data_IF_737423772095
#
_entry.id   IF_737423772095
#
_cell.length_a   1.000
_cell.length_b   1.000
_cell.length_c   1.000
_cell.angle_alpha   90.00
_cell.angle_beta   90.00
_cell.angle_gamma   90.00
#
_symmetry.space_group_name_H-M   'P 1'
#
loop_
_entity.id
_entity.type
_entity.pdbx_description
1 polymer ?
#
# COMPACT_ATOMS: atom_id res chain seq x y z
N UNK A 1 -43.33 -7.87 57.96
CA UNK A 1 -42.71 -6.86 59.19
C UNK A 1 -43.99 -5.86 59.69
N UNK A 2 -44.84 -5.00 59.03
CA UNK A 2 -46.20 -4.53 59.12
C UNK A 2 -46.85 -4.65 60.46
N UNK A 3 -47.00 -6.50 60.27
CA UNK A 3 -47.59 -6.74 61.01
C UNK A 3 -47.57 -6.98 62.99
N UNK A 4 -46.14 -7.44 62.60
CA UNK A 4 -45.18 -7.35 64.08
C UNK A 4 -45.20 -6.03 64.86
N UNK A 5 -44.50 -5.26 64.05
CA UNK A 5 -44.64 -3.44 64.43
C UNK A 5 -45.93 -2.82 65.09
N UNK A 6 -46.74 -3.21 64.56
CA UNK A 6 -48.33 -3.30 65.01
C UNK A 6 -48.83 -3.69 66.44
N UNK A 7 -48.33 -4.93 66.55
CA UNK A 7 -48.63 -5.98 67.55
C UNK A 7 -47.96 -5.50 69.03
N UNK A 8 -46.45 -4.73 68.76
CA UNK A 8 -45.24 -4.60 69.74
C UNK A 8 -46.11 -3.59 69.86
N UNK A 9 -45.81 -2.09 69.15
CA UNK A 9 -46.63 -1.00 69.23
C UNK A 9 -48.31 -1.20 70.21
N UNK A 10 -49.23 -1.91 70.34
CA UNK A 10 -50.23 -2.08 70.70
C UNK A 10 -49.65 -2.61 72.31
N UNK A 11 -48.65 -3.62 72.54
CA UNK A 11 -47.93 -3.78 73.43
C UNK A 11 -47.57 -2.58 74.31
N UNK A 12 -46.55 -1.78 73.62
CA UNK A 12 -45.99 -0.81 74.21
C UNK A 12 -47.01 0.47 74.77
N UNK A 13 -48.07 0.26 74.35
CA UNK A 13 -48.97 1.61 74.39
C UNK A 13 -49.91 0.82 75.87
N UNK A 14 -50.24 -0.24 75.59
CA UNK A 14 -51.18 -1.27 76.83
C UNK A 14 -49.98 -1.33 77.56
N UNK A 15 -49.09 -1.06 78.07
CA UNK A 15 -47.93 -0.81 78.93
C UNK A 15 -47.72 0.50 79.69
N UNK A 16 -48.05 1.74 78.74
CA UNK A 16 -47.81 2.92 78.61
C UNK A 16 -49.43 3.37 79.60
N UNK A 17 -50.24 2.86 79.11
CA UNK A 17 -51.91 2.80 79.74
C UNK A 17 -52.01 2.66 80.68
N UNK A 18 -50.90 1.15 81.28
CA UNK A 18 -50.66 0.90 82.59
C UNK A 18 -49.92 1.96 83.70
N UNK A 19 -48.75 2.37 83.19
CA UNK A 19 -48.00 3.27 84.20
C UNK A 19 -48.68 4.39 84.08
N UNK A 20 -49.69 4.89 83.18
CA UNK A 20 -50.32 6.46 83.66
C UNK A 20 -51.36 5.76 84.33
N UNK A 21 -51.85 5.01 84.94
CA UNK A 21 -52.88 4.82 85.89
C UNK A 21 -52.40 5.06 87.59
N UNK A 22 -51.27 4.18 87.50
CA UNK A 22 -50.35 4.33 88.91
C UNK A 22 -49.77 5.26 88.94
N UNK A 23 -48.96 6.21 88.00
CA UNK A 23 -48.06 6.95 88.00
C UNK A 23 -48.73 8.64 88.57
N UNK A 24 -48.84 9.20 89.78
CA UNK A 24 -49.64 10.15 89.22
C UNK A 24 -48.81 11.26 89.97
N UNK A 25 -47.41 10.98 89.85
CA UNK A 25 -46.28 12.01 90.37
C UNK A 25 -46.42 13.31 88.97
N UNK A 26 -46.20 14.51 90.13
CA UNK A 26 -46.00 15.53 89.12
C UNK A 26 -44.57 16.07 88.93
N UNK A 27 -43.81 16.97 87.86
CA UNK A 27 -42.86 17.85 87.97
C UNK A 27 -43.07 19.06 87.23
N UNK A 28 -42.09 19.80 87.64
CA UNK A 28 -42.06 21.48 87.21
C UNK A 28 -40.84 21.16 86.60
N UNK A 29 -41.25 21.81 85.12
CA UNK A 29 -40.40 22.04 84.03
C UNK A 29 -40.32 23.02 83.87
N UNK A 30 -38.88 23.46 83.44
CA UNK A 30 -38.34 25.47 83.62
C UNK A 30 -37.50 24.60 81.49
N UNK A 31 -38.32 25.69 80.72
CA UNK A 31 -37.94 25.41 79.57
C UNK A 31 -37.55 26.90 79.53
N UNK A 32 -36.59 26.53 78.12
CA UNK A 32 -35.78 28.32 77.67
C UNK A 32 -36.42 29.29 78.12
N UNK A 33 -36.06 30.67 78.68
CA UNK A 33 -36.68 32.00 78.89
C UNK A 33 -36.78 32.03 80.59
N UNK A 34 -37.42 30.64 80.87
CA UNK A 34 -37.38 30.94 82.56
C UNK A 34 -38.82 31.10 82.87
N UNK A 35 -39.52 30.39 81.90
CA UNK A 35 -40.92 29.61 82.42
C UNK A 35 -41.07 28.50 82.57
N UNK A 36 -41.70 27.94 83.62
CA UNK A 36 -41.80 27.08 84.26
C UNK A 36 -43.09 26.48 84.02
N UNK A 37 -43.36 25.48 83.21
CA UNK A 37 -44.79 24.74 83.85
C UNK A 37 -44.76 23.92 85.02
N UNK A 38 -45.71 24.34 85.79
CA UNK A 38 -46.16 23.63 87.13
C UNK A 38 -46.59 22.36 86.80
N UNK A 39 -46.80 21.19 87.32
CA UNK A 39 -47.82 19.99 87.77
C UNK A 39 -47.67 19.10 86.56
N UNK A 40 -46.85 18.91 85.82
CA UNK A 40 -46.39 18.57 84.48
C UNK A 40 -46.85 17.20 84.81
N UNK A 41 -47.45 15.75 84.69
CA UNK A 41 -47.71 14.58 84.63
C UNK A 41 -46.42 14.24 84.16
N UNK A 42 -45.66 12.96 84.95
CA UNK A 42 -43.88 12.35 84.50
C UNK A 42 -44.52 11.63 83.73
N UNK A 43 -45.71 10.90 83.21
CA UNK A 43 -45.59 10.06 82.26
C UNK A 43 -46.12 11.04 80.89
N UNK A 44 -46.51 12.53 80.92
CA UNK A 44 -46.22 13.31 79.89
C UNK A 44 -45.07 13.31 79.60
N UNK A 45 -44.09 13.85 79.98
CA UNK A 45 -42.84 13.81 79.97
C UNK A 45 -42.35 12.74 78.93
N UNK A 46 -42.22 11.42 79.73
CA UNK A 46 -41.79 10.32 78.50
C UNK A 46 -42.59 10.15 77.76
N UNK A 47 -43.74 10.55 77.13
CA UNK A 47 -45.02 10.56 75.75
C UNK A 47 -44.05 11.90 75.03
N UNK A 48 -43.41 12.93 75.66
CA UNK A 48 -42.73 13.40 74.87
C UNK A 48 -41.38 13.05 74.39
N UNK A 49 -41.06 12.70 75.06
CA UNK A 49 -39.31 12.12 74.93
C UNK A 49 -39.55 11.27 73.67
N UNK A 50 -40.33 10.17 74.01
CA UNK A 50 -40.51 8.86 72.99
C UNK A 50 -41.29 9.34 71.54
N UNK A 51 -41.88 10.85 71.81
CA UNK A 51 -42.72 11.02 70.61
C UNK A 51 -41.81 11.97 70.02
N UNK A 52 -40.67 12.65 70.43
CA UNK A 52 -39.62 12.94 70.12
C UNK A 52 -38.55 12.22 69.42
N UNK A 53 -37.86 10.98 70.19
CA UNK A 53 -37.36 9.89 69.65
C UNK A 53 -37.60 9.36 68.27
N UNK A 54 -39.03 9.23 68.27
CA UNK A 54 -40.18 8.33 67.07
C UNK A 54 -40.06 9.68 65.85
N UNK A 55 -40.29 10.85 65.51
CA UNK A 55 -40.30 12.18 65.15
C UNK A 55 -38.77 12.23 64.71
N UNK A 56 -37.69 12.03 65.38
CA UNK A 56 -35.93 12.07 65.27
C UNK A 56 -35.86 10.97 64.16
N UNK A 57 -36.11 9.76 64.13
CA UNK A 57 -35.78 8.51 63.71
C UNK A 57 -36.62 8.90 61.86
N UNK A 58 -38.08 9.05 62.64
CA UNK A 58 -38.48 8.94 60.80
C UNK A 58 -37.95 10.86 60.32
N UNK A 59 -37.66 11.85 60.95
CA UNK A 59 -37.09 12.98 60.50
C UNK A 59 -35.79 12.26 59.21
N UNK A 60 -34.86 11.32 59.84
CA UNK A 60 -33.34 10.84 59.65
C UNK A 60 -33.60 9.73 58.53
N UNK A 61 -34.90 8.76 58.66
CA UNK A 61 -35.28 7.88 57.82
C UNK A 61 -35.71 8.84 56.12
N UNK A 62 -36.41 9.28 56.52
CA UNK A 62 -36.92 10.37 55.32
C UNK A 62 -35.96 11.31 54.76
N UNK A 63 -34.99 11.92 55.06
CA UNK A 63 -33.70 12.24 54.94
C UNK A 63 -32.37 11.19 54.13
N UNK A 64 -32.61 10.06 54.62
CA UNK A 64 -31.79 9.31 54.15
C UNK A 64 -32.88 8.71 52.67
N UNK A 65 -34.28 8.25 52.98
CA UNK A 65 -34.64 7.84 51.23
C UNK A 65 -34.49 9.04 50.78
N UNK A 66 -34.79 10.13 50.88
CA UNK A 66 -34.95 11.06 50.00
C UNK A 66 -33.43 11.43 48.98
N UNK A 67 -32.30 11.21 50.24
CA UNK A 67 -30.67 11.37 49.44
C UNK A 67 -30.86 10.22 48.40
N UNK A 68 -31.07 8.79 48.58
CA UNK A 68 -31.34 7.73 48.28
C UNK A 68 -31.94 7.74 46.68
N UNK A 69 -32.95 8.62 46.72
CA UNK A 69 -34.05 8.48 45.75
C UNK A 69 -33.17 9.75 44.83
N UNK A 70 -32.69 10.49 45.69
CA UNK A 70 -31.74 11.86 44.35
C UNK A 70 -30.68 11.07 43.67
N UNK A 71 -30.19 10.42 44.60
CA UNK A 71 -28.76 9.51 44.05
C UNK A 71 -28.95 8.48 43.08
N UNK A 72 -30.39 7.64 43.20
CA UNK A 72 -30.49 6.80 41.98
C UNK A 72 -31.45 7.90 40.65
N UNK A 73 -31.85 8.70 40.93
CA UNK A 73 -32.22 9.28 39.70
C UNK A 73 -31.01 10.26 39.55
N UNK A 74 -29.70 10.39 39.79
CA UNK A 74 -28.77 10.89 39.15
C UNK A 74 -28.07 9.88 38.47
N UNK A 75 -28.45 8.42 39.02
CA UNK A 75 -27.49 7.13 38.19
C UNK A 75 -28.56 7.26 36.54
N UNK A 76 -29.80 6.88 37.08
CA UNK A 76 -30.68 6.79 36.83
C UNK A 76 -30.55 7.78 34.95
N UNK A 77 -30.57 8.94 35.40
CA UNK A 77 -30.35 9.85 34.52
C UNK A 77 -29.01 10.21 33.55
N UNK A 78 -28.27 9.91 34.09
CA UNK A 78 -26.68 9.72 33.33
C UNK A 78 -26.79 8.06 32.75
N UNK A 79 -27.05 7.26 33.26
CA UNK A 79 -27.51 5.85 32.64
C UNK A 79 -28.19 5.97 31.23
N UNK A 80 -29.58 6.74 30.89
CA UNK A 80 -30.29 7.30 29.82
C UNK A 80 -29.59 7.70 28.88
N UNK A 81 -28.73 9.19 29.73
CA UNK A 81 -28.05 9.51 28.81
C UNK A 81 -26.65 9.23 27.78
N UNK A 82 -25.92 8.23 28.73
CA UNK A 82 -25.05 6.73 28.32
C UNK A 82 -25.74 5.95 27.21
N UNK A 83 -26.87 5.16 27.29
CA UNK A 83 -28.02 4.47 26.34
C UNK A 83 -28.19 5.64 25.45
N UNK A 84 -28.75 6.52 25.19
CA UNK A 84 -28.54 7.82 24.02
C UNK A 84 -27.06 7.87 23.03
N UNK A 85 -26.29 7.95 23.98
CA UNK A 85 -24.97 8.36 23.22
C UNK A 85 -24.55 6.86 22.27
N UNK A 86 -24.78 5.73 23.25
CA UNK A 86 -24.60 4.46 22.55
C UNK A 86 -25.17 3.87 21.51
N UNK A 87 -26.96 4.29 21.59
CA UNK A 87 -27.83 3.96 20.42
C UNK A 87 -27.36 5.28 19.19
N UNK A 88 -27.06 6.04 19.30
CA UNK A 88 -26.48 7.45 18.35
C UNK A 88 -25.34 6.50 17.77
N UNK A 89 -24.36 6.47 18.38
CA UNK A 89 -23.46 5.56 17.64
C UNK A 89 -23.18 4.61 16.62
N UNK A 90 -24.18 3.83 17.74
CA UNK A 90 -25.10 2.65 16.98
C UNK A 90 -25.55 2.59 15.21
N UNK A 91 -26.61 3.90 15.41
CA UNK A 91 -27.03 4.30 14.25
C UNK A 91 -25.85 4.88 12.91
N UNK A 92 -24.97 6.18 13.87
CA UNK A 92 -23.91 6.79 13.08
C UNK A 92 -23.10 5.82 12.18
N UNK A 93 -22.97 3.89 12.94
CA UNK A 93 -22.08 2.97 12.46
C UNK A 93 -23.00 2.51 11.18
N UNK A 94 -24.27 1.88 11.57
CA UNK A 94 -24.86 1.71 10.33
C UNK A 94 -24.88 2.74 9.42
N UNK A 95 -25.67 4.12 9.35
CA UNK A 95 -25.64 5.03 8.27
C UNK A 95 -24.08 4.92 7.51
N UNK A 96 -23.18 4.56 7.92
CA UNK A 96 -21.63 4.66 7.53
C UNK A 96 -21.52 3.78 7.12
N UNK A 97 -21.86 2.15 7.02
CA UNK A 97 -21.66 1.23 6.63
C UNK A 97 -22.75 0.91 5.24
N UNK A 98 -23.78 2.12 5.44
CA UNK A 98 -24.94 1.86 4.12
C UNK A 98 -23.79 3.56 3.82
N UNK A 99 -23.15 3.57 3.24
CA UNK A 99 -22.19 5.18 2.74
C UNK A 99 -23.49 6.47 2.64
N UNK A 100 -24.08 5.84 4.04
CA UNK A 100 -24.97 7.59 3.98
C UNK A 100 -24.01 8.65 4.68
N UNK A 101 -22.81 8.76 4.31
CA UNK A 101 -22.05 9.48 4.79
C UNK A 101 -22.17 10.90 6.00
N UNK A 102 -23.30 11.93 5.16
CA UNK A 102 -23.90 13.07 5.88
C UNK A 102 -24.45 13.10 6.92
N UNK A 103 -25.52 11.79 7.08
CA UNK A 103 -26.38 11.30 8.08
C UNK A 103 -25.10 10.61 9.43
N UNK A 104 -24.27 9.91 8.95
CA UNK A 104 -23.18 9.08 9.91
C UNK A 104 -22.53 10.31 10.46
N UNK A 105 -22.14 11.49 9.40
CA UNK A 105 -21.34 12.83 10.51
C UNK A 105 -22.23 13.22 11.32
N UNK A 106 -22.93 13.47 11.29
CA UNK A 106 -24.45 14.20 11.95
C UNK A 106 -24.83 13.74 12.87
N UNK A 107 -24.69 12.11 13.12
CA UNK A 107 -25.25 11.40 14.32
C UNK A 107 -23.71 11.16 15.02
N UNK A 108 -22.40 11.18 14.34
CA UNK A 108 -20.83 10.83 15.20
C UNK A 108 -20.50 12.63 16.07
N UNK A 109 -21.48 13.42 15.18
CA UNK A 109 -20.55 14.76 15.69
C UNK A 109 -21.53 14.91 17.29
N UNK A 110 -22.85 14.92 16.86
CA UNK A 110 -23.59 14.50 18.12
C UNK A 110 -23.12 13.58 19.50
N UNK A 111 -22.61 12.63 18.88
CA UNK A 111 -21.72 11.76 20.18
C UNK A 111 -20.59 12.03 20.80
N UNK A 112 -19.86 13.15 19.80
CA UNK A 112 -19.28 13.97 20.53
C UNK A 112 -19.20 14.68 21.20
N UNK A 113 -20.91 15.69 20.92
CA UNK A 113 -21.09 16.97 21.84
C UNK A 113 -21.22 16.29 23.44
N UNK A 114 -21.36 15.03 23.83
CA UNK A 114 -21.66 14.03 24.70
C UNK A 114 -19.76 13.37 24.88
N UNK A 115 -19.40 12.92 24.22
CA UNK A 115 -17.84 12.14 25.02
C UNK A 115 -16.89 13.20 23.85
N UNK A 116 -16.51 13.67 24.37
CA UNK A 116 -15.65 14.73 23.40
C UNK A 116 -14.33 13.74 22.52
N UNK A 117 -13.89 13.39 23.69
CA UNK A 117 -12.45 12.06 23.54
C UNK A 117 -13.17 10.53 22.94
N UNK A 118 -14.29 10.28 22.53
CA UNK A 118 -14.52 9.29 22.30
C UNK A 118 -13.43 8.90 20.83
N UNK A 119 -12.54 7.98 21.22
CA UNK A 119 -11.55 7.64 20.15
C UNK A 119 -12.61 7.16 18.93
N UNK A 120 -13.07 6.04 18.65
CA UNK A 120 -14.04 5.33 17.65
C UNK A 120 -14.94 6.51 16.95
N UNK A 121 -15.25 7.21 17.83
CA UNK A 121 -16.29 8.73 16.81
C UNK A 121 -15.19 9.09 15.74
N UNK A 122 -14.19 9.72 16.97
CA UNK A 122 -12.85 10.88 16.16
C UNK A 122 -12.84 9.72 14.96
N UNK A 123 -12.18 8.43 15.07
CA UNK A 123 -11.83 8.06 13.87
C UNK A 123 -12.92 7.78 12.49
N UNK A 124 -13.42 7.68 12.85
CA UNK A 124 -15.11 7.33 12.20
C UNK A 124 -15.20 8.89 11.34
N UNK A 125 -15.36 9.95 11.83
CA UNK A 125 -15.32 11.13 11.47
C UNK A 125 -14.14 11.80 10.79
N UNK A 126 -13.17 11.21 11.01
CA UNK A 126 -11.93 11.18 9.92
C UNK A 126 -11.92 10.26 8.62
N UNK A 127 -12.59 9.43 8.87
CA UNK A 127 -12.90 7.82 7.78
C UNK A 127 -14.03 8.64 7.14
N UNK A 128 -14.70 9.29 7.37
CA UNK A 128 -15.77 10.22 6.62
C UNK A 128 -15.41 11.32 5.95
N UNK A 129 -14.54 11.96 6.45
CA UNK A 129 -13.92 13.16 5.94
C UNK A 129 -12.96 13.04 5.14
N UNK A 130 -12.85 11.92 5.26
CA UNK A 130 -11.64 11.53 3.60
C UNK A 130 -12.08 10.59 2.90
N UNK A 131 -13.59 10.41 2.91
CA UNK A 131 -14.30 9.86 1.34
C UNK A 131 -14.82 10.56 1.31
N UNK A 132 -14.93 12.10 1.97
CA UNK A 132 -15.17 13.12 1.28
C UNK A 132 -14.23 14.05 0.78
N UNK A 133 -13.13 13.34 0.68
CA UNK A 133 -11.71 13.99 -0.13
C UNK A 133 -11.58 15.22 0.87
N UNK A 134 -12.33 15.68 2.19
CA UNK A 134 -11.61 16.55 3.11
C UNK A 134 -10.64 16.37 3.56
N UNK A 135 -9.02 16.39 3.26
CA UNK A 135 -8.07 15.81 3.84
C UNK A 135 -7.70 16.64 5.14
N UNK A 136 -8.08 17.89 5.03
CA UNK A 136 -7.89 18.57 6.64
C UNK A 136 -8.16 18.39 7.47
N UNK A 137 -9.93 18.24 7.18
CA UNK A 137 -10.94 17.50 8.56
C UNK A 137 -10.17 16.05 8.80
N UNK A 138 -10.53 15.78 7.83
CA UNK A 138 -10.01 14.22 8.30
C UNK A 138 -8.32 13.80 9.06
N UNK A 139 -7.39 14.64 8.76
CA UNK A 139 -5.92 14.72 9.68
C UNK A 139 -6.16 15.22 10.68
N UNK A 140 -7.40 16.52 10.87
CA UNK A 140 -7.39 16.75 11.78
C UNK A 140 -8.39 16.09 13.32
N UNK A 141 -9.08 15.17 12.60
CA UNK A 141 -9.64 13.88 13.26
C UNK A 141 -9.16 12.80 13.77
N UNK A 142 -8.05 12.34 13.03
CA UNK A 142 -7.03 11.56 13.16
C UNK A 142 -6.21 11.85 14.03
N UNK A 143 -5.90 13.07 14.34
CA UNK A 143 -4.75 13.65 15.10
C UNK A 143 -5.18 13.83 16.52
N UNK A 144 -6.60 14.07 16.18
CA UNK A 144 -7.37 14.01 17.78
C UNK A 144 -7.40 12.56 18.68
N UNK A 145 -7.84 11.76 17.94
CA UNK A 145 -7.91 10.59 17.77
C UNK A 145 -6.30 9.44 18.24
N UNK A 146 -5.27 10.14 18.15
CA UNK A 146 -4.38 9.75 18.29
C UNK A 146 -3.93 10.19 19.80
N UNK A 147 -4.23 12.13 20.27
CA UNK A 147 -4.20 12.22 21.40
C UNK A 147 -4.94 11.52 22.15
N UNK A 148 -5.88 10.72 21.98
CA UNK A 148 -6.56 10.01 22.81
C UNK A 148 -6.24 8.69 23.59
N UNK A 149 -5.18 7.81 21.99
CA UNK A 149 -4.83 6.87 21.91
C UNK A 149 -3.38 6.40 21.54
N UNK A 150 -2.70 7.20 22.53
CA UNK A 150 -0.92 7.36 21.72
C UNK A 150 -0.96 5.82 21.17
N UNK A 151 0.12 5.83 19.97
CA UNK A 151 0.25 4.82 19.28
C UNK A 151 -0.54 3.64 18.78
N UNK A 152 -1.51 4.16 18.46
CA UNK A 152 -2.80 3.23 17.52
C UNK A 152 -2.11 3.14 16.12
N UNK A 153 -1.78 1.89 15.93
CA UNK A 153 -1.83 1.30 14.38
C UNK A 153 -2.86 1.75 13.80
N UNK A 154 -3.54 1.77 14.32
CA UNK A 154 -4.92 1.84 13.12
C UNK A 154 -5.21 3.19 12.62
N UNK A 155 -4.77 4.46 13.63
CA UNK A 155 -4.56 6.00 13.19
C UNK A 155 -3.38 6.30 12.77
N UNK A 156 -1.99 5.50 12.71
CA UNK A 156 -1.13 6.00 12.18
C UNK A 156 -1.54 5.69 11.09
N UNK A 157 -2.10 4.26 10.21
CA UNK A 157 -2.62 3.94 8.88
C UNK A 157 -3.36 4.86 8.50
N UNK A 158 -4.32 5.52 9.12
CA UNK A 158 -5.20 6.48 8.51
C UNK A 158 -4.79 7.49 7.99
N UNK A 159 -3.62 8.47 9.08
CA UNK A 159 -3.01 9.55 8.81
C UNK A 159 -1.94 9.63 7.76
N UNK A 160 -0.84 7.92 7.72
CA UNK A 160 -0.15 7.66 6.51
C UNK A 160 -1.34 8.00 5.38
N UNK A 161 -2.83 7.62 5.30
CA UNK A 161 -3.06 7.28 3.62
C UNK A 161 -3.94 8.98 3.56
N UNK A 162 -3.96 9.92 4.90
CA UNK A 162 -4.31 11.51 4.36
C UNK A 162 -2.92 11.84 3.68
N UNK A 163 -1.68 11.66 4.12
CA UNK A 163 -1.01 12.07 3.82
C UNK A 163 -0.12 11.74 2.51
N UNK A 164 -0.61 10.27 2.05
CA UNK A 164 -0.09 9.58 0.69
C UNK A 164 -1.53 10.81 -0.08
N UNK A 165 -2.59 10.59 -0.08
CA UNK A 165 -3.54 10.98 -0.77
C UNK A 165 -2.99 12.54 -1.19
N UNK A 166 -2.19 13.35 0.06
CA UNK A 166 -2.11 14.82 -0.21
C UNK A 166 -0.84 15.14 -0.98
N UNK A 167 -0.09 13.81 -1.37
CA UNK A 167 1.03 13.60 -1.73
C UNK A 167 2.26 14.18 -1.05
N UNK A 168 2.06 14.47 0.02
CA UNK A 168 3.05 14.30 1.70
C UNK A 168 3.57 13.34 1.79
N UNK A 169 4.63 12.89 0.99
CA UNK A 169 5.57 11.59 0.69
C UNK A 169 6.19 11.40 2.23
N UNK A 170 7.36 12.31 2.36
CA UNK A 170 7.96 12.47 4.10
C UNK A 170 6.99 12.23 4.99
N UNK A 171 5.95 12.35 5.74
CA UNK A 171 4.81 12.74 6.46
C UNK A 171 4.63 11.16 6.50
N UNK A 172 3.94 10.81 5.17
CA UNK A 172 3.50 9.02 4.76
C UNK A 172 4.79 8.24 6.09
N UNK A 173 5.60 8.56 5.00
CA UNK A 173 7.08 7.89 5.82
C UNK A 173 7.38 8.01 7.14
N UNK A 174 6.93 8.68 7.59
CA UNK A 174 7.19 8.87 9.21
C UNK A 174 6.10 8.77 9.93
N UNK A 175 4.98 8.46 9.17
CA UNK A 175 3.76 7.61 10.32
C UNK A 175 3.89 6.44 10.12
N UNK A 176 4.35 5.62 8.37
CA UNK A 176 5.14 4.18 8.20
C UNK A 176 5.96 4.02 9.69
N UNK A 177 7.00 4.61 9.63
CA UNK A 177 8.12 4.39 10.48
C UNK A 177 7.86 4.16 11.61
N UNK A 178 6.91 5.33 12.69
CA UNK A 178 6.37 4.96 13.87
C UNK A 178 5.39 3.72 14.13
N UNK A 179 4.85 2.88 13.01
CA UNK A 179 4.17 2.18 12.64
C UNK A 179 5.76 0.88 12.78
N UNK A 180 6.67 0.90 12.22
CA UNK A 180 7.28 0.09 12.30
C UNK A 180 8.27 -0.16 13.71
N UNK A 181 8.32 0.95 14.63
CA UNK A 181 8.57 1.59 15.79
C UNK A 181 7.71 0.30 17.30
N UNK A 182 6.37 0.22 16.15
CA UNK A 182 5.75 -0.48 17.13
C UNK A 182 5.81 -2.18 16.99
N UNK A 183 5.68 -2.41 15.36
CA UNK A 183 6.08 -3.50 15.08
C UNK A 183 7.03 -3.70 13.68
N UNK A 184 8.70 -3.83 14.13
CA UNK A 184 9.53 -4.01 13.07
C UNK A 184 8.91 -4.73 11.82
N UNK A 185 8.51 -5.70 12.06
CA UNK A 185 8.25 -7.17 11.36
C UNK A 185 6.57 -6.77 11.01
N UNK A 186 6.63 -5.77 10.45
CA UNK A 186 5.29 -5.93 9.49
C UNK A 186 5.18 -5.73 8.36
N UNK A 187 5.36 -7.00 7.74
CA UNK A 187 5.41 -7.04 6.03
C UNK A 187 4.76 -5.77 5.52
N UNK A 188 3.34 -5.76 5.66
CA UNK A 188 2.40 -4.62 4.72
C UNK A 188 2.92 -3.10 4.96
N UNK A 189 3.10 -2.95 6.20
CA UNK A 189 3.77 -1.64 6.21
C UNK A 189 4.99 -1.37 5.62
N UNK A 190 5.84 -2.42 5.87
CA UNK A 190 7.05 -2.31 4.66
C UNK A 190 6.83 -2.23 3.72
N UNK A 191 5.28 -2.71 2.98
CA UNK A 191 4.84 -2.98 1.45
C UNK A 191 5.31 -1.59 1.12
N UNK A 192 3.76 -1.16 2.07
CA UNK A 192 3.57 0.49 1.39
C UNK A 192 4.28 1.43 1.71
N UNK A 193 5.75 1.17 2.41
CA UNK A 193 6.98 2.28 2.25
C UNK A 193 7.78 1.91 1.12
N UNK A 194 8.00 0.56 0.64
CA UNK A 194 8.60 -0.10 -0.53
C UNK A 194 7.38 1.04 -1.72
N UNK A 195 6.54 1.18 -1.52
CA UNK A 195 5.38 1.29 -2.75
C UNK A 195 5.88 2.99 -3.01
N UNK A 196 5.79 3.42 -1.96
CA UNK A 196 6.29 5.09 -1.81
C UNK A 196 7.74 5.34 -2.25
N UNK A 197 8.13 4.71 -1.93
CA UNK A 197 10.01 4.59 -2.53
C UNK A 197 9.82 4.34 -4.56
N UNK A 198 9.00 3.66 -4.59
CA UNK A 198 8.93 3.14 -5.96
C UNK A 198 8.56 4.23 -6.67
N UNK A 199 7.08 4.53 -6.42
CA UNK A 199 6.65 5.85 -6.91
C UNK A 199 7.71 6.94 -6.99
N UNK A 200 8.49 7.31 -5.82
CA UNK A 200 8.94 8.72 -5.82
C UNK A 200 10.93 7.83 -6.52
N UNK A 201 11.04 7.01 -6.95
CA UNK A 201 12.73 5.85 -7.61
C UNK A 201 13.73 6.66 -6.79
N UNK A 202 13.03 6.21 -5.18
CA UNK A 202 14.41 6.53 -4.33
C UNK A 202 14.84 5.21 -3.98
N UNK A 203 15.54 4.48 -5.56
CA UNK A 203 16.37 3.66 -5.40
C UNK A 203 16.78 2.88 -4.24
N UNK A 204 17.56 3.94 -3.37
CA UNK A 204 18.52 3.41 -2.40
C UNK A 204 17.68 2.47 -0.76
N UNK A 205 16.91 3.44 -1.11
CA UNK A 205 16.13 3.29 0.55
C UNK A 205 15.12 2.10 -0.34
N UNK A 206 14.63 1.83 -1.35
CA UNK A 206 13.87 0.84 -1.80
C UNK A 206 14.36 -0.59 -1.09
N UNK A 207 15.92 -0.49 -2.01
CA UNK A 207 16.72 -1.51 -1.82
C UNK A 207 16.49 -2.38 -0.33
N UNK A 208 16.97 -1.20 0.26
CA UNK A 208 16.89 -1.24 1.79
C UNK A 208 15.92 -1.93 2.52
N UNK A 209 14.79 -1.25 1.99
CA UNK A 209 13.54 -1.90 2.67
C UNK A 209 13.34 -3.36 2.41
N UNK A 210 13.21 -3.22 0.86
CA UNK A 210 13.21 -4.72 0.17
C UNK A 210 14.13 -5.55 0.85
N UNK A 211 15.10 -5.38 1.10
CA UNK A 211 15.88 -6.90 1.94
C UNK A 211 15.48 -6.97 3.23
N UNK A 212 14.70 -5.81 3.99
CA UNK A 212 13.67 -5.66 5.42
C UNK A 212 12.74 -7.10 5.06
N UNK A 213 12.35 -6.48 4.24
CA UNK A 213 10.78 -7.54 3.92
C UNK A 213 11.10 -9.13 3.84
N UNK A 214 12.57 -9.08 2.75
CA UNK A 214 12.91 -10.65 2.42
C UNK A 214 13.85 -11.64 3.62
N UNK A 215 13.63 -10.98 5.21
CA UNK A 215 14.23 -11.13 6.48
C UNK A 215 13.09 -11.38 7.29
N UNK A 216 11.56 -10.64 7.30
CA UNK A 216 10.40 -11.42 7.68
C UNK A 216 9.91 -13.12 6.73
N UNK A 217 9.53 -13.83 8.00
CA UNK A 217 9.00 -15.00 7.81
C UNK A 217 7.65 -15.50 6.58
N UNK A 218 8.10 -15.47 5.42
CA UNK A 218 6.88 -16.00 4.48
C UNK A 218 7.44 -17.40 3.83
N UNK A 219 6.24 -17.81 2.95
CA UNK A 219 6.23 -18.94 2.19
C UNK A 219 7.00 -18.90 0.79
N UNK A 220 7.27 -19.91 0.99
CA UNK A 220 8.68 -20.11 -0.28
C UNK A 220 8.28 -19.21 -1.79
N UNK A 221 6.93 -19.65 -2.23
CA UNK A 221 6.80 -19.08 -3.54
C UNK A 221 6.69 -17.38 -3.57
N UNK A 222 6.42 -16.78 -2.34
CA UNK A 222 5.99 -15.47 -2.16
C UNK A 222 7.64 -14.89 -2.25
N UNK A 223 8.94 -15.64 -1.18
CA UNK A 223 9.92 -15.68 -1.13
C UNK A 223 10.80 -15.70 -2.74
N UNK A 224 10.16 -15.89 -3.60
CA UNK A 224 10.84 -16.34 -4.66
C UNK A 224 10.11 -15.00 -5.35
N UNK A 225 9.22 -14.43 -5.42
CA UNK A 225 8.42 -13.33 -5.94
C UNK A 225 8.89 -12.06 -5.34
N UNK A 226 9.17 -11.84 -3.65
CA UNK A 226 10.05 -10.79 -3.35
C UNK A 226 11.57 -10.90 -4.11
N UNK A 227 12.47 -12.02 -4.42
CA UNK A 227 13.63 -12.17 -4.56
C UNK A 227 13.81 -11.94 -5.84
N UNK A 228 13.06 -11.85 -6.86
CA UNK A 228 12.69 -11.40 -8.51
C UNK A 228 12.55 -10.23 -8.04
N UNK A 229 11.95 -9.64 -7.34
CA UNK A 229 11.38 -8.06 -7.20
C UNK A 229 12.63 -7.45 -6.70
N UNK A 230 13.35 -7.58 -5.95
CA UNK A 230 14.91 -7.29 -5.33
C UNK A 230 15.80 -6.98 -6.53
N UNK A 231 15.67 -8.70 -7.31
CA UNK A 231 16.76 -8.29 -8.82
C UNK A 231 16.53 -7.01 -9.38
N UNK A 232 14.98 -6.62 -9.86
CA UNK A 232 14.31 -5.68 -10.49
C UNK A 232 14.45 -4.40 -9.75
N UNK A 233 14.34 -4.11 -8.57
CA UNK A 233 14.95 -2.76 -7.94
C UNK A 233 16.05 -2.45 -7.90
N UNK A 234 17.65 -3.76 -7.70
CA UNK A 234 18.70 -3.46 -7.69
C UNK A 234 19.35 -3.16 -9.64
N UNK A 235 18.33 -3.66 -10.47
CA UNK A 235 18.80 -3.04 -11.47
C UNK A 235 18.43 -1.70 -12.13
N UNK A 236 17.10 -1.26 -11.39
CA UNK A 236 16.45 0.09 -11.50
C UNK A 236 17.81 1.23 -10.72
N UNK A 237 18.23 0.87 -9.21
CA UNK A 237 19.30 1.35 -8.90
C UNK A 237 20.61 1.60 -9.26
N UNK A 238 20.76 0.18 -10.40
CA UNK A 238 22.17 0.21 -11.02
C UNK A 238 21.93 1.14 -12.14
N UNK A 239 20.29 1.14 -13.14
CA UNK A 239 20.62 2.14 -14.32
C UNK A 239 20.37 3.56 -13.82
N UNK A 240 19.79 4.14 -12.04
CA UNK A 240 20.01 5.31 -11.33
C UNK A 240 21.57 5.85 -11.22
N UNK A 241 22.44 4.85 -11.04
CA UNK A 241 23.79 5.08 -10.83
C UNK A 241 24.19 5.24 -12.17
N UNK A 242 24.18 4.95 -13.55
CA UNK A 242 24.45 4.91 -14.64
C UNK A 242 23.96 6.68 -15.14
N UNK A 243 22.85 6.82 -14.99
CA UNK A 243 22.23 8.10 -15.48
C UNK A 243 22.52 9.12 -14.42
N UNK A 244 23.08 9.26 -13.10
CA UNK A 244 24.10 9.98 -12.25
C UNK A 244 25.30 10.56 -12.74
N UNK A 245 25.86 9.21 -13.08
CA UNK A 245 27.49 9.24 -13.62
C UNK A 245 28.35 8.79 -12.82
N UNK A 246 27.58 7.82 -11.40
CA UNK A 246 28.71 7.33 -10.19
C UNK A 246 28.96 5.66 -11.03
N UNK A 247 29.66 5.95 -11.88
CA UNK A 247 29.91 4.67 -12.75
C UNK A 247 30.42 3.50 -11.59
N UNK A 248 31.70 3.58 -11.08
CA UNK A 248 31.73 2.61 -9.97
C UNK A 248 30.50 2.08 -8.79
N UNK A 249 29.68 2.73 -8.52
CA UNK A 249 28.84 2.22 -7.63
C UNK A 249 27.61 1.50 -8.89
N UNK A 250 27.42 1.93 -10.24
CA UNK A 250 26.20 1.51 -10.86
C UNK A 250 26.86 0.06 -11.47
N UNK A 251 28.60 -0.14 -11.68
CA UNK A 251 29.35 -1.44 -12.14
C UNK A 251 28.65 -2.69 -10.88
N UNK A 252 29.10 -1.90 -9.88
CA UNK A 252 29.39 -2.68 -8.48
C UNK A 252 27.83 -3.78 -8.56
N UNK A 253 27.31 -2.12 -8.46
CA UNK A 253 25.13 -3.07 -8.44
C UNK A 253 24.66 -4.32 -9.60
N UNK A 254 25.17 -3.55 -10.51
CA UNK A 254 24.78 -5.01 -11.89
C UNK A 254 25.52 -5.01 -12.07
N UNK A 255 26.65 -6.02 -11.80
CA UNK A 255 27.57 -6.98 -11.14
C UNK A 255 27.00 -8.25 -10.84
N UNK A 256 26.31 -7.60 -8.92
CA UNK A 256 25.43 -8.26 -8.31
C UNK A 256 23.95 -8.63 -8.89
N UNK A 257 23.49 -8.27 -10.23
CA UNK A 257 22.53 -8.22 -10.45
C UNK A 257 22.76 -9.75 -11.31
N UNK A 258 23.48 -9.66 -12.25
CA UNK A 258 23.96 -10.51 -13.23
C UNK A 258 24.65 -11.71 -12.36
N UNK A 259 25.11 -11.17 -11.57
CA UNK A 259 25.77 -12.56 -10.51
C UNK A 259 24.76 -13.47 -9.91
N UNK A 260 23.58 -13.21 -9.61
CA UNK A 260 22.21 -13.83 -9.02
C UNK A 260 21.25 -13.89 -10.29
N UNK A 261 21.28 -13.54 -11.14
CA UNK A 261 20.87 -14.06 -12.83
C UNK A 261 21.48 -13.66 -13.48
N UNK A 262 22.09 -14.21 -14.18
CA UNK A 262 22.71 -14.94 -15.61
C UNK A 262 22.09 -14.51 -16.57
N UNK A 263 20.65 -14.97 -17.09
CA UNK A 263 19.73 -14.32 -18.07
C UNK A 263 19.11 -13.04 -17.57
N UNK A 264 19.54 -12.36 -16.64
CA UNK A 264 19.05 -11.11 -16.83
C UNK A 264 19.91 -10.07 -18.00
N UNK A 265 19.11 -9.67 -19.24
CA UNK A 265 19.82 -9.01 -20.27
C UNK A 265 19.85 -8.21 -20.36
N UNK A 266 19.19 -7.57 -19.24
CA UNK A 266 19.30 -5.29 -19.16
C UNK A 266 20.02 -5.48 -18.29
N UNK A 267 20.51 -6.08 -17.77
CA UNK A 267 21.52 -5.58 -16.56
C UNK A 267 22.78 -5.74 -17.31
N UNK A 268 23.27 -7.01 -18.01
CA UNK A 268 24.10 -6.59 -19.25
C UNK A 268 24.70 -5.12 -19.85
N UNK A 269 23.35 -4.83 -20.64
CA UNK A 269 22.86 -3.48 -21.40
C UNK A 269 23.61 -2.49 -20.53
N UNK A 270 22.59 -2.10 -18.94
CA UNK A 270 22.99 -1.17 -18.19
C UNK A 270 24.72 -0.88 -17.45
N UNK A 271 24.65 -1.93 -17.77
CA UNK A 271 26.55 -1.98 -17.38
C UNK A 271 27.44 -1.76 -18.31
N UNK A 272 27.02 -2.15 -19.62
CA UNK A 272 28.06 -1.76 -21.07
C UNK A 272 28.00 -0.54 -20.98
N UNK A 273 26.38 0.30 -20.69
CA UNK A 273 25.85 1.77 -21.08
C UNK A 273 26.93 2.85 -19.82
N UNK A 274 27.08 2.32 -18.47
CA UNK A 274 27.75 2.47 -17.63
C UNK A 274 29.29 2.65 -17.90
N UNK A 275 29.90 1.55 -18.65
CA UNK A 275 31.24 1.93 -18.97
C UNK A 275 31.30 3.16 -20.28
N UNK A 276 30.47 2.81 -21.24
CA UNK A 276 30.62 3.50 -22.28
C UNK A 276 30.58 4.83 -21.76
N UNK A 277 29.47 4.95 -21.10
CA UNK A 277 29.42 6.71 -20.14
C UNK A 277 30.97 7.02 -19.65
N UNK A 278 31.36 6.06 -19.12
CA UNK A 278 32.57 6.37 -18.85
C UNK A 278 34.36 6.83 -19.59
N UNK A 279 34.09 6.18 -20.66
CA UNK A 279 34.75 6.33 -21.91
C UNK A 279 35.46 4.33 -22.24
N UNK A 280 34.99 3.50 -21.11
CA UNK A 280 35.58 2.33 -21.18
C UNK A 280 34.91 1.30 -22.42
N UNK A 281 35.08 2.04 -23.62
CA UNK A 281 34.47 1.28 -24.40
C UNK A 281 35.01 -0.65 -24.73
N UNK A 282 36.03 -0.97 -24.46
CA UNK A 282 36.20 -2.34 -24.22
C UNK A 282 35.68 -3.40 -23.39
N UNK A 283 35.47 -2.39 -22.17
CA UNK A 283 35.01 -3.52 -21.50
C UNK A 283 33.60 -3.72 -20.80
N UNK A 284 32.43 -2.21 -21.95
CA UNK A 284 31.21 -2.12 -22.42
C UNK A 284 31.00 -3.61 -23.48
N UNK A 285 32.14 -3.35 -24.61
CA UNK A 285 32.18 -4.52 -25.55
C UNK A 285 32.28 -6.19 -25.09
N UNK A 286 33.35 -6.43 -23.69
CA UNK A 286 33.47 -7.32 -23.12
C UNK A 286 32.50 -7.79 -22.45
N UNK A 287 31.54 -7.28 -21.36
CA UNK A 287 30.16 -7.34 -21.45
C UNK A 287 29.16 -7.57 -22.23
N UNK A 288 28.98 -6.93 -22.91
CA UNK A 288 27.95 -7.43 -24.02
C UNK A 288 28.49 -8.76 -24.65
N UNK A 289 29.56 -8.99 -25.01
CA UNK A 289 29.68 -10.26 -25.09
C UNK A 289 29.64 -11.34 -24.75
N UNK A 290 29.99 -11.22 -23.05
CA UNK A 290 29.70 -12.53 -22.00
C UNK A 290 28.44 -12.61 -21.98
N UNK A 291 27.26 -11.24 -21.74
CA UNK A 291 25.89 -11.41 -21.90
C UNK A 291 25.52 -12.07 -22.83
N UNK A 292 25.99 -12.23 -24.34
CA UNK A 292 25.56 -12.70 -25.38
C UNK A 292 25.99 -14.29 -25.79
N UNK A 293 26.88 -14.85 -25.14
CA UNK A 293 27.52 -15.99 -24.84
C UNK A 293 26.55 -16.67 -23.94
N UNK A 294 26.68 -15.81 -22.70
CA UNK A 294 25.60 -16.69 -21.98
C UNK A 294 24.20 -16.71 -22.22
N UNK A 295 23.57 -15.89 -22.68
CA UNK A 295 22.24 -15.42 -23.35
C UNK A 295 21.77 -16.02 -24.57
N UNK A 296 22.38 -16.10 -25.35
CA UNK A 296 22.20 -16.22 -27.18
C UNK A 296 21.14 -15.46 -27.49
N UNK A 297 21.19 -14.22 -26.85
CA UNK A 297 19.76 -13.27 -26.44
C UNK A 297 20.41 -12.24 -28.20
N UNK A 298 19.37 -12.16 -29.11
CA UNK A 298 19.43 -11.56 -30.35
C UNK A 298 19.18 -9.94 -29.60
N UNK A 299 18.61 -9.46 -28.50
CA UNK A 299 18.86 -7.83 -28.10
C UNK A 299 20.48 -7.65 -27.56
N UNK A 300 21.50 -8.57 -26.98
CA UNK A 300 22.91 -7.93 -27.05
C UNK A 300 23.35 -8.17 -28.03
N UNK A 301 23.43 -9.28 -29.26
CA UNK A 301 23.90 -9.05 -30.48
C UNK A 301 23.13 -8.10 -31.41
N UNK A 302 22.26 -7.13 -31.23
CA UNK A 302 21.93 -5.92 -31.90
C UNK A 302 22.77 -4.79 -31.12
N UNK A 303 23.44 -4.96 -29.53
CA UNK A 303 23.75 -3.78 -29.19
C UNK A 303 25.34 -3.89 -29.49
N UNK A 304 25.65 -5.06 -29.63
CA UNK A 304 27.03 -5.48 -30.06
C UNK A 304 26.94 -4.83 -31.49
N UNK A 305 26.19 -5.04 -32.37
CA UNK A 305 26.32 -4.40 -34.01
C UNK A 305 26.52 -3.25 -33.71
N UNK A 306 25.33 -2.33 -33.22
CA UNK A 306 25.19 -0.56 -32.51
C UNK A 306 26.77 -0.36 -32.20
N UNK A 307 27.62 -1.45 -31.43
CA UNK A 307 28.69 -0.99 -30.64
C UNK A 307 29.64 -0.65 -32.06
N UNK A 308 29.84 -2.12 -32.57
CA UNK A 308 31.15 -2.25 -33.43
C UNK A 308 31.52 -1.21 -34.71
N UNK A 309 29.98 -0.84 -35.17
CA UNK A 309 29.53 -0.13 -36.41
C UNK A 309 29.59 1.47 -35.46
N UNK A 310 29.27 1.50 -34.66
CA UNK A 310 30.04 2.91 -34.08
C UNK A 310 31.63 3.01 -33.75
N UNK A 311 32.07 2.36 -33.49
CA UNK A 311 33.33 2.19 -33.42
C UNK A 311 34.15 1.89 -34.98
N UNK A 312 33.54 1.95 -35.86
CA UNK A 312 34.04 1.48 -36.99
C UNK A 312 35.18 -0.04 -37.81
N UNK A 313 34.37 -0.76 -36.80
CA UNK A 313 35.05 -2.21 -37.04
C UNK A 313 34.05 -3.29 -37.32
N UNK A 314 33.14 -3.01 -38.52
CA UNK A 314 31.77 -3.74 -38.86
C UNK A 314 32.47 -5.18 -39.29
N UNK A 315 33.77 -5.59 -39.48
CA UNK A 315 34.26 -7.25 -39.79
C UNK A 315 34.07 -8.11 -38.64
N UNK A 316 34.28 -7.39 -37.22
CA UNK A 316 34.10 -8.12 -35.84
C UNK A 316 32.47 -8.36 -35.67
N UNK A 317 32.05 -7.80 -36.15
CA UNK A 317 30.13 -7.84 -35.69
C UNK A 317 29.81 -8.58 -36.87
N UNK A 318 30.10 -8.90 -38.18
CA UNK A 318 30.13 -10.07 -39.19
C UNK A 318 30.54 -11.49 -38.98
N UNK A 319 31.96 -11.54 -38.27
CA UNK A 319 32.55 -12.39 -38.24
C UNK A 319 31.17 -13.21 -36.46
N UNK A 320 30.97 -12.67 -35.85
CA UNK A 320 29.90 -12.97 -34.75
C UNK A 320 28.76 -12.89 -35.47
N UNK A 321 28.61 -12.36 -35.57
CA UNK A 321 26.96 -13.07 -36.37
C UNK A 321 27.43 -14.18 -37.15
N UNK A 322 28.47 -14.38 -38.12
CA UNK A 322 28.40 -15.67 -38.74
C UNK A 322 28.82 -17.12 -37.58
N UNK A 323 29.52 -16.44 -36.90
CA UNK A 323 29.66 -17.94 -35.78
C UNK A 323 28.35 -18.21 -35.07
N UNK A 324 27.64 -17.11 -34.62
CA UNK A 324 26.02 -17.71 -34.09
C UNK A 324 25.62 -18.03 -35.30
N UNK A 325 25.56 -18.07 -36.30
CA UNK A 325 24.92 -18.94 -37.40
C UNK A 325 24.92 -20.38 -37.60
N UNK A 326 26.50 -20.39 -37.41
CA UNK A 326 27.20 -21.71 -37.59
C UNK A 326 26.89 -22.80 -36.16
N UNK A 327 26.31 -21.99 -34.98
CA UNK A 327 25.78 -22.78 -33.49
C UNK A 327 24.23 -23.30 -33.93
N UNK A 328 23.50 -22.20 -34.30
CA UNK A 328 22.81 -22.49 -34.55
C UNK A 328 22.11 -22.02 -36.16
N UNK A 329 21.72 -22.96 -36.69
CA UNK A 329 21.76 -22.90 -38.30
C UNK A 329 20.22 -23.07 -38.48
N UNK A 330 19.61 -23.14 -37.95
CA UNK A 330 18.01 -23.30 -37.87
C UNK A 330 17.69 -21.97 -37.25
N UNK A 331 17.99 -21.17 -36.64
CA UNK A 331 17.66 -19.39 -36.69
C UNK A 331 17.76 -18.44 -37.38
N UNK A 332 16.99 -18.62 -38.35
CA UNK A 332 15.96 -18.02 -39.68
C UNK A 332 16.52 -16.35 -38.89
N UNK A 333 16.23 -16.10 -37.93
CA UNK A 333 15.93 -14.53 -37.55
C UNK A 333 17.97 -13.94 -37.55
N UNK A 334 19.04 -14.80 -37.05
CA UNK A 334 20.79 -14.65 -37.27
C UNK A 334 20.58 -14.08 -38.71
N UNK A 335 20.37 -14.97 -39.53
CA UNK A 335 20.37 -14.81 -40.97
C UNK A 335 19.72 -13.58 -41.63
N UNK A 336 18.19 -12.85 -40.82
CA UNK A 336 18.02 -12.18 -41.17
C UNK A 336 18.93 -10.80 -40.96
N UNK A 337 19.13 -10.64 -39.67
CA UNK A 337 19.97 -9.84 -38.79
C UNK A 337 21.16 -9.86 -39.66
N UNK A 338 22.08 -10.30 -40.19
CA UNK A 338 23.57 -10.29 -40.56
C UNK A 338 23.03 -9.39 -42.44
N UNK A 339 21.76 -10.14 -42.73
CA UNK A 339 21.69 -9.31 -44.16
C UNK A 339 21.18 -8.35 -43.83
N UNK A 340 20.60 -7.43 -42.99
CA UNK A 340 20.10 -6.31 -42.44
C UNK A 340 21.55 -5.18 -42.49
N UNK A 341 22.40 -5.87 -41.43
CA UNK A 341 23.87 -5.83 -41.38
C UNK A 341 24.81 -5.09 -42.91
N UNK A 342 24.56 -6.73 -43.81
CA UNK A 342 25.40 -6.10 -44.67
C UNK A 342 24.59 -5.18 -45.72
N UNK A 343 23.18 -5.18 -45.72
CA UNK A 343 22.51 -3.84 -46.56
C UNK A 343 22.73 -2.62 -45.99
N UNK A 344 22.97 -2.43 -44.76
CA UNK A 344 23.36 -1.37 -43.91
C UNK A 344 24.84 -0.69 -44.45
N UNK A 345 25.85 -1.84 -44.65
CA UNK A 345 27.52 -1.64 -45.15
C UNK A 345 27.40 -1.55 -46.55
N UNK A 346 26.11 -1.15 -47.25
CA UNK A 346 26.22 -1.14 -48.87
C UNK A 346 26.74 -2.43 -49.30
N UNK A 347 26.85 -3.53 -48.69
CA UNK A 347 27.33 -4.67 -48.73
C UNK A 347 26.25 -5.75 -49.94
N UNK A 348 26.02 -4.89 -50.97
CA UNK A 348 24.71 -5.34 -51.17
C UNK A 348 24.35 -7.19 -51.67
N UNK A 349 25.52 -7.12 -52.31
CA UNK A 349 25.68 -8.91 -52.87
C UNK A 349 25.58 -10.15 -52.10
N UNK A 350 26.29 -9.38 -50.97
CA UNK A 350 26.60 -10.12 -49.54
C UNK A 350 24.75 -10.08 -48.67
N UNK A 351 24.24 -9.04 -49.01
CA UNK A 351 22.98 -9.11 -48.32
C UNK A 351 21.94 -9.96 -48.99
N UNK A 352 22.24 -9.71 -50.14
CA UNK A 352 21.15 -10.95 -51.33
C UNK A 352 21.80 -12.39 -50.86
N UNK A 353 22.60 -12.94 -51.20
CA UNK A 353 23.34 -14.34 -50.89
C UNK A 353 22.41 -14.76 -49.56
N UNK A 354 22.56 -13.90 -48.32
CA UNK A 354 22.52 -14.28 -47.21
C UNK A 354 21.06 -14.37 -46.89
N UNK A 355 20.13 -13.55 -47.86
CA UNK A 355 18.59 -13.86 -47.74
C UNK A 355 18.14 -15.16 -48.85
N UNK A 356 19.22 -15.50 -50.14
CA UNK A 356 18.80 -16.38 -50.89
C UNK A 356 18.71 -17.72 -49.97
N UNK A 357 19.85 -17.81 -49.08
CA UNK A 357 20.26 -18.83 -48.41
C UNK A 357 18.62 -18.92 -47.34
N UNK A 358 17.82 -17.85 -47.00
CA UNK A 358 16.97 -18.05 -46.32
C UNK A 358 15.50 -18.94 -46.93
N UNK A 359 15.02 -19.87 -45.85
CA UNK A 359 13.80 -20.07 -46.66
C UNK A 359 12.54 -18.68 -46.24
N UNK A 360 12.33 -18.55 -46.88
CA UNK A 360 11.55 -17.36 -46.97
C UNK A 360 10.11 -17.60 -47.12
N UNK A 361 9.84 -19.26 -47.04
CA UNK A 361 8.31 -19.58 -46.85
C UNK A 361 8.21 -20.09 -44.89
N UNK A 362 9.52 -20.19 -44.90
CA UNK A 362 9.42 -20.87 -43.29
C UNK A 362 9.54 -18.84 -42.75
N UNK A 363 9.78 -18.01 -43.14
CA UNK A 363 9.96 -16.82 -42.46
C UNK A 363 9.43 -15.71 -43.26
N UNK A 364 8.14 -16.06 -43.21
CA UNK A 364 7.59 -14.61 -43.63
C UNK A 364 7.06 -13.54 -42.61
N UNK A 365 7.69 -12.28 -42.96
CA UNK A 365 6.98 -11.14 -41.91
C UNK A 365 7.34 -9.58 -42.84
N UNK A 366 6.49 -8.84 -42.93
CA UNK A 366 6.58 -7.88 -42.99
C UNK A 366 8.25 -6.96 -43.39
N UNK A 367 8.83 -7.25 -42.33
CA UNK A 367 10.28 -6.50 -42.22
C UNK A 367 11.87 -6.87 -43.55
N UNK A 368 10.84 -8.48 -43.68
CA UNK A 368 12.31 -9.20 -44.74
C UNK A 368 11.48 -8.97 -46.20
N UNK A 369 10.30 -8.70 -45.83
CA UNK A 369 9.77 -8.01 -47.45
C UNK A 369 10.01 -7.16 -48.00
N UNK A 370 10.43 -5.52 -47.03
CA UNK A 370 11.05 -4.35 -47.06
C UNK A 370 12.43 -4.65 -47.23
N UNK A 371 13.08 -5.49 -46.46
CA UNK A 371 14.35 -5.59 -47.20
C UNK A 371 14.91 -6.16 -48.22
N UNK A 372 14.44 -7.37 -48.53
CA UNK A 372 14.28 -7.40 -50.03
C UNK A 372 13.84 -6.89 -51.13
N UNK A 373 12.95 -5.97 -50.67
CA UNK A 373 12.24 -4.93 -51.97
C UNK A 373 13.51 -3.99 -51.78
N UNK A 374 14.21 -3.60 -51.20
CA UNK A 374 15.32 -2.59 -50.57
C UNK A 374 16.24 -3.04 -51.55
N UNK A 375 17.17 -4.49 -51.45
CA UNK A 375 18.22 -4.60 -51.78
C UNK A 375 17.84 -5.06 -53.50
N UNK A 376 16.87 -5.52 -53.76
CA UNK A 376 16.28 -5.88 -55.14
C UNK A 376 17.00 -4.10 -56.35
N UNK A 377 15.63 -2.96 -55.06
CA UNK A 377 16.25 -1.86 -55.82
C UNK A 377 17.55 -1.22 -56.08
N UNK A 378 18.13 -1.67 -54.76
CA UNK A 378 19.43 -1.50 -54.92
C UNK A 378 20.44 -1.87 -56.01
N UNK A 379 20.16 -2.93 -56.46
CA UNK A 379 19.99 -3.96 -57.56
C UNK A 379 19.66 -3.37 -58.99
N UNK A 380 18.96 -2.26 -59.01
CA UNK A 380 18.17 -1.70 -60.07
C UNK A 380 17.01 -2.74 -60.51
N UNK A 381 16.57 -4.06 -59.81
CA UNK A 381 15.64 -4.58 -60.23
C UNK A 381 14.14 -4.43 -59.53
N UNK A 382 14.15 -3.42 -60.13
CA UNK A 382 12.58 -2.73 -59.88
C UNK A 382 11.13 -2.95 -59.98
N UNK A 383 10.92 -4.40 -60.64
CA UNK A 383 9.84 -4.79 -60.76
C UNK A 383 9.71 -6.08 -59.66
N UNK A 384 10.77 -6.71 -59.11
CA UNK A 384 11.00 -7.84 -57.98
C UNK A 384 10.90 -6.44 -56.73
N UNK A 385 11.87 -5.53 -56.80
CA UNK A 385 11.44 -4.82 -55.89
C UNK A 385 10.23 -4.30 -55.25
N UNK A 386 9.28 -3.92 -56.69
CA UNK A 386 7.59 -3.42 -56.05
C UNK A 386 7.17 -4.82 -55.75
N UNK A 387 7.05 -6.23 -56.27
CA UNK A 387 6.53 -7.02 -55.99
C UNK A 387 6.81 -7.43 -54.50
N UNK A 388 8.13 -7.39 -54.07
CA UNK A 388 8.04 -7.56 -52.64
C UNK A 388 8.00 -6.41 -51.59
N UNK A 389 7.98 -5.50 -52.51
CA UNK A 389 7.38 -4.03 -51.23
C UNK A 389 5.63 -4.25 -51.25
N UNK A 390 4.89 -5.00 -52.01
CA UNK A 390 3.80 -4.77 -52.00
C UNK A 390 3.16 -6.06 -51.02
N UNK A 391 4.66 -6.63 -50.67
CA UNK A 391 3.88 -8.08 -49.41
C UNK A 391 4.00 -6.87 -48.38
N UNK A 392 4.80 -5.94 -48.11
CA UNK A 392 5.22 -5.10 -47.10
C UNK A 392 4.04 -3.91 -46.67
N UNK A 393 3.62 -3.67 -47.99
CA UNK A 393 3.11 -2.40 -47.88
C UNK A 393 1.43 -1.82 -46.60
N UNK A 394 1.31 -3.13 -45.98
CA UNK A 394 0.63 -2.99 -44.68
C UNK A 394 1.63 -1.98 -43.43
N UNK A 395 2.88 -1.63 -44.27
CA UNK A 395 3.79 -0.61 -43.06
C UNK A 395 4.43 0.17 -43.64
N UNK A 396 3.93 1.15 -43.26
CA UNK A 396 4.75 3.05 -43.95
C UNK A 396 5.68 3.52 -42.87
N UNK A 397 6.60 2.24 -42.07
CA UNK A 397 7.72 2.71 -41.18
C UNK A 397 9.15 2.03 -41.66
N UNK A 398 10.09 3.14 -41.54
CA UNK A 398 11.40 2.08 -41.79
C UNK A 398 11.31 0.68 -41.16
N UNK A 399 12.64 -0.18 -41.58
CA UNK A 399 12.66 -1.19 -41.55
C UNK A 399 13.20 -1.38 -39.86
N UNK A 400 12.58 -1.42 -38.79
CA UNK A 400 12.43 -1.43 -37.76
C UNK A 400 11.67 -2.21 -36.74
N UNK A 401 12.62 -3.24 -36.63
CA UNK A 401 12.14 -4.68 -35.81
C UNK A 401 11.26 -3.36 -34.19
N UNK A 402 10.75 -3.67 -33.76
CA UNK A 402 10.13 -2.85 -32.43
C UNK A 402 10.64 -4.53 -31.72
N UNK A 403 10.63 -4.12 -29.94
CA UNK A 403 10.55 -4.83 -28.86
C UNK A 403 9.20 -5.35 -28.50
N UNK A 404 9.26 -6.22 -28.04
CA UNK A 404 7.84 -6.77 -27.32
C UNK A 404 7.99 -7.05 -26.11
N UNK A 405 6.98 -6.81 -24.95
CA UNK A 405 7.04 -7.55 -24.00
C UNK A 405 6.35 -9.03 -23.58
N UNK A 406 7.15 -9.76 -23.28
CA UNK A 406 7.13 -11.10 -23.30
C UNK A 406 5.82 -11.28 -22.56
N UNK A 407 5.27 -11.04 -21.28
CA UNK A 407 4.70 -10.87 -20.52
C UNK A 407 2.91 -10.29 -20.98
N UNK A 408 2.77 -9.11 -21.23
CA UNK A 408 2.31 -8.31 -21.48
C UNK A 408 1.89 -7.93 -22.90
N UNK A 409 2.83 -8.08 -24.10
CA UNK A 409 2.87 -8.08 -25.39
C UNK A 409 2.57 -6.44 -25.78
N UNK A 410 3.08 -5.74 -24.46
CA UNK A 410 3.41 -4.42 -25.12
C UNK A 410 4.55 -4.29 -26.05
N UNK A 411 4.16 -3.47 -26.91
CA UNK A 411 5.05 -3.37 -28.18
C UNK A 411 6.01 -1.47 -28.39
N UNK A 412 6.98 -1.40 -28.08
CA UNK A 412 7.58 -0.47 -28.08
C UNK A 412 8.99 -0.71 -29.00
N UNK A 413 8.76 0.99 -29.89
CA UNK A 413 10.27 1.26 -30.43
C UNK A 413 11.33 1.05 -29.90
N UNK A 414 11.75 1.36 -28.94
CA UNK A 414 12.56 1.94 -27.59
C UNK A 414 13.34 0.72 -26.88
N UNK A 415 13.59 0.12 -26.66
CA UNK A 415 14.23 -0.75 -26.04
C UNK A 415 14.11 -0.49 -24.32
N UNK A 416 13.59 -1.14 -23.30
CA UNK A 416 13.52 -0.84 -21.91
C UNK A 416 13.66 -2.06 -21.66
N UNK A 417 14.95 -2.08 -19.88
CA UNK A 417 14.88 -3.30 -19.19
C UNK A 417 13.70 -3.66 -18.12
N UNK A 418 12.76 -2.52 -17.84
CA UNK A 418 11.21 -2.71 -17.33
C UNK A 418 10.21 -2.57 -18.61
N UNK A 419 9.09 -3.10 -18.36
CA UNK A 419 8.07 -2.51 -19.33
C UNK A 419 7.18 -1.93 -18.76
N UNK A 420 6.83 -0.65 -19.60
CA UNK A 420 6.08 0.39 -18.91
C UNK A 420 4.69 0.01 -18.53
N UNK A 421 4.43 -0.87 -19.35
CA UNK A 421 2.68 -1.23 -19.02
C UNK A 421 2.96 -2.58 -17.74
N UNK A 422 3.22 -3.19 -17.29
CA UNK A 422 3.05 -4.37 -16.70
C UNK A 422 4.44 -4.39 -15.58
N UNK A 423 5.36 -3.19 -15.34
CA UNK A 423 6.31 -3.51 -14.87
C UNK A 423 7.23 -4.30 -14.58
N UNK A 424 7.41 -5.58 -14.91
CA UNK A 424 8.29 -6.50 -14.93
C UNK A 424 9.47 -6.07 -15.85
N UNK A 425 10.42 -6.72 -15.31
CA UNK A 425 11.67 -6.96 -15.86
C UNK A 425 11.92 -7.52 -16.69
N UNK A 426 13.32 -7.51 -17.20
CA UNK A 426 13.72 -8.35 -18.71
C UNK A 426 12.72 -8.86 -19.14
N UNK A 427 11.68 -8.40 -19.62
CA UNK A 427 10.72 -9.14 -20.68
C UNK A 427 10.64 -8.87 -21.89
N UNK A 428 11.39 -7.76 -22.04
CA UNK A 428 11.48 -7.47 -23.98
C UNK A 428 12.48 -8.55 -24.83
N UNK A 429 11.51 -8.50 -25.35
CA UNK A 429 12.31 -9.37 -26.80
C UNK A 429 12.47 -8.46 -28.04
N UNK A 430 13.18 -8.56 -29.14
CA UNK A 430 12.88 -8.24 -30.83
C UNK A 430 11.77 -9.16 -30.94
N UNK A 431 10.50 -8.70 -31.46
CA UNK A 431 9.56 -8.84 -31.71
C UNK A 431 9.30 -8.93 -34.03
N UNK A 432 10.21 -10.18 -33.74
CA UNK A 432 10.26 -11.09 -35.26
C UNK A 432 9.63 -11.75 -35.59
N UNK A 433 8.98 -11.93 -36.91
CA UNK A 433 7.81 -12.81 -37.08
C UNK A 433 6.38 -12.61 -36.11
N UNK A 434 5.97 -11.10 -35.94
CA UNK A 434 4.67 -10.86 -35.00
C UNK A 434 4.29 -11.94 -33.66
N UNK A 435 5.75 -12.76 -33.19
CA UNK A 435 5.19 -13.80 -31.98
C UNK A 435 4.47 -13.15 -30.97
N UNK A 436 4.68 -12.23 -30.72
CA UNK A 436 3.86 -11.15 -29.47
C UNK A 436 2.02 -11.00 -30.40
N UNK A 437 2.11 -10.83 -31.46
CA UNK A 437 0.49 -10.94 -32.29
C UNK A 437 0.11 -12.05 -31.58
N UNK A 438 0.49 -13.18 -31.78
CA UNK A 438 0.61 -14.65 -31.91
C UNK A 438 -0.56 -15.14 -30.85
N UNK A 439 1.02 -14.55 -29.39
CA UNK A 439 0.59 -15.26 -28.02
C UNK A 439 -0.86 -14.26 -27.87
N UNK A 440 -0.78 -12.94 -28.53
CA UNK A 440 -2.14 -12.26 -27.83
C UNK A 440 -3.65 -12.95 -28.03
N UNK A 441 -3.56 -13.75 -29.12
CA UNK A 441 -4.66 -14.36 -29.17
C UNK A 441 -5.03 -15.80 -28.94
N UNK A 442 -3.85 -16.74 -28.03
CA UNK A 442 -4.03 -17.52 -27.92
C UNK A 442 -4.79 -17.21 -25.98
N UNK A 443 -4.30 -16.29 -25.89
CA UNK A 443 -4.33 -16.01 -24.23
C UNK A 443 -6.35 -15.55 -24.26
N UNK A 444 -6.93 -15.45 -25.05
CA UNK A 444 -8.33 -14.50 -25.11
C UNK A 444 -9.11 -15.69 -25.55
N UNK A 445 -8.79 -16.77 -25.78
CA UNK A 445 -9.56 -18.00 -25.88
C UNK A 445 -9.61 -18.55 -24.50
#
# INVERSE_FOLDING_TARGET
MAKFTVFLLVIFLGVLSLLSFFNKETVNITVWNGVTFENIPVIAVIFISAAAGIISMFLIAVLRDARRHIDNWHIQRKRKKEAKVLDSFSKGMEAFFAARYEEAAELFTGVLEHDHTSFNTLLRLGDISFYSTDYVKAEEYYLKAMDVKHKSIEVLLSLERVAEAQHKWPEAIDYLDKILDIDSDNVMVLRRKRDIYERRREWEDLVDIQQKILKCKMPSEKEKDENRKLLGYKYELGRYYVESGTTDKAVKVLKSVIKADSNFIAAYIALADAYLKDGDSKEAQDVLMEGYEETSSLVLLVRLEDHFIDEGEPGTIIDIYQKAIQKDQKDLRLQFFLAKLYYRLEMIDYAMETIDALDVTAFDYPDLHKLLGNIYERRSEYKKAADELKKALSVDKPILVPYCCSECNYISNDWSGRCPECRKWNTFILDVNETCKVRKRQSST
#
